data_IF_871302567601
#
_entry.id   IF_871302567601
#
_cell.length_a   1.000
_cell.length_b   1.000
_cell.length_c   1.000
_cell.angle_alpha   90.00
_cell.angle_beta   90.00
_cell.angle_gamma   90.00
#
_symmetry.space_group_name_H-M   'P 1'
#
loop_
_entity.id
_entity.type
_entity.pdbx_description
1 polymer ?
#
# COMPACT_ATOMS: atom_id res chain seq x y z
N UNK A 1 19.58 -18.38 29.29
CA UNK A 1 18.55 -18.06 30.42
C UNK A 1 17.27 -18.45 29.70
N UNK A 2 16.58 -19.97 29.74
CA UNK A 2 15.27 -19.85 29.90
C UNK A 2 14.06 -18.76 30.61
N UNK A 3 13.38 -18.31 29.59
CA UNK A 3 12.46 -17.22 30.64
C UNK A 3 11.57 -18.14 31.10
N UNK A 4 11.30 -17.88 32.75
CA UNK A 4 10.53 -18.51 33.52
C UNK A 4 9.26 -18.13 33.51
N UNK A 5 8.43 -19.32 32.86
CA UNK A 5 6.91 -19.22 33.12
C UNK A 5 6.40 -18.54 34.07
N UNK A 6 5.44 -17.62 34.07
CA UNK A 6 4.62 -17.19 35.36
C UNK A 6 4.31 -18.27 36.47
N UNK A 7 4.47 -17.71 37.64
CA UNK A 7 4.03 -18.88 38.92
C UNK A 7 2.07 -18.65 38.49
N UNK A 8 1.75 -20.09 39.28
CA UNK A 8 0.34 -20.02 39.42
C UNK A 8 -0.60 -19.24 39.93
N UNK A 9 0.53 -18.64 41.32
CA UNK A 9 -0.01 -17.29 41.63
C UNK A 9 -0.05 -15.65 41.34
N UNK A 10 1.00 -15.80 39.90
CA UNK A 10 0.92 -14.82 39.02
C UNK A 10 -0.55 -14.98 37.56
N UNK A 11 -0.76 -16.07 37.80
CA UNK A 11 -1.66 -16.42 36.86
C UNK A 11 -3.24 -16.45 37.54
N UNK A 12 -3.44 -16.68 38.70
CA UNK A 12 -4.61 -16.42 39.55
C UNK A 12 -4.55 -15.24 40.28
N UNK A 13 -3.57 -13.86 40.10
CA UNK A 13 -3.82 -12.66 39.99
C UNK A 13 -4.13 -11.80 39.10
N UNK A 14 -3.81 -12.77 37.87
CA UNK A 14 -4.19 -11.64 36.35
C UNK A 14 -5.22 -12.13 36.71
N UNK A 15 -5.95 -13.45 36.39
CA UNK A 15 -7.33 -14.02 36.14
C UNK A 15 -7.88 -13.00 37.49
N UNK A 16 -7.51 -12.81 38.61
CA UNK A 16 -8.58 -11.85 39.65
C UNK A 16 -8.49 -10.30 39.27
N UNK A 17 -7.28 -10.12 38.50
CA UNK A 17 -7.20 -8.64 37.87
C UNK A 17 -8.02 -8.56 37.10
N UNK A 18 -8.15 -9.80 35.86
CA UNK A 18 -9.02 -9.47 35.01
C UNK A 18 -11.03 -9.78 35.38
N UNK A 19 -11.14 -10.53 36.42
CA UNK A 19 -12.42 -10.32 36.86
C UNK A 19 -12.91 -8.84 37.11
N UNK A 20 -12.01 -9.04 38.28
CA UNK A 20 -12.14 -7.16 39.69
C UNK A 20 -12.12 -6.01 38.56
N UNK A 21 -11.45 -5.63 37.35
CA UNK A 21 -11.36 -5.17 36.20
C UNK A 21 -12.62 -5.50 35.62
N UNK A 22 -13.56 -6.40 35.32
CA UNK A 22 -14.63 -6.44 34.89
C UNK A 22 -15.80 -5.57 35.26
N UNK A 23 -15.87 -5.46 36.59
CA UNK A 23 -16.90 -5.40 37.62
C UNK A 23 -17.25 -3.55 37.76
N UNK A 24 -17.07 -3.54 36.70
CA UNK A 24 -17.47 -1.63 36.82
C UNK A 24 -17.33 -0.76 35.30
N UNK A 25 -16.94 -1.68 34.49
CA UNK A 25 -16.57 -1.47 32.85
C UNK A 25 -18.31 -0.88 32.39
N UNK A 26 -18.46 0.11 31.86
CA UNK A 26 -19.53 0.09 31.14
C UNK A 26 -19.87 -1.12 30.03
N UNK A 27 -20.99 -1.97 30.27
CA UNK A 27 -21.11 -3.46 29.74
C UNK A 27 -21.79 -2.54 28.25
N UNK A 28 -21.06 -2.44 27.34
CA UNK A 28 -21.77 -2.44 26.29
C UNK A 28 -22.75 -3.59 25.50
N UNK A 29 -23.77 -4.07 25.15
CA UNK A 29 -24.47 -4.87 24.86
C UNK A 29 -25.17 -4.49 23.43
N UNK A 30 -25.54 -3.54 23.65
CA UNK A 30 -26.62 -2.77 22.55
C UNK A 30 -26.07 -1.27 22.14
N UNK A 31 -26.84 -1.58 21.20
CA UNK A 31 -26.92 -0.02 20.20
C UNK A 31 -26.48 1.57 21.19
N UNK A 32 -27.76 1.21 22.34
CA UNK A 32 -28.84 2.06 23.24
C UNK A 32 -27.29 2.92 24.06
N UNK A 33 -26.65 1.64 24.36
CA UNK A 33 -25.20 2.12 24.90
C UNK A 33 -24.36 2.73 24.50
N UNK A 34 -24.43 2.70 23.14
CA UNK A 34 -23.74 3.35 22.17
C UNK A 34 -24.35 4.70 21.98
N UNK A 35 -24.95 5.09 21.75
CA UNK A 35 -25.90 6.62 22.00
C UNK A 35 -26.15 7.10 22.77
N UNK A 36 -25.79 6.51 23.89
CA UNK A 36 -25.52 6.85 25.07
C UNK A 36 -24.30 7.55 25.25
N UNK A 37 -23.38 6.67 25.28
CA UNK A 37 -21.73 7.46 25.31
C UNK A 37 -21.12 8.36 24.69
N UNK A 38 -22.09 8.43 23.13
CA UNK A 38 -21.43 9.43 22.23
C UNK A 38 -22.70 10.59 22.05
N UNK A 39 -23.23 10.47 22.71
CA UNK A 39 -24.06 11.72 23.05
C UNK A 39 -23.43 12.94 23.21
N UNK A 40 -23.68 14.03 22.70
CA UNK A 40 -22.99 15.47 22.44
C UNK A 40 -21.85 15.61 21.79
N UNK A 41 -21.06 14.19 21.35
CA UNK A 41 -20.19 14.13 20.11
C UNK A 41 -20.48 14.20 18.60
N UNK A 42 -22.04 13.90 18.26
CA UNK A 42 -22.89 13.63 17.02
C UNK A 42 -22.39 15.07 15.92
N UNK A 43 -22.04 14.79 14.83
CA UNK A 43 -21.40 15.43 13.59
C UNK A 43 -23.09 15.53 12.87
N UNK A 44 -23.48 16.24 13.08
CA UNK A 44 -25.29 17.16 12.88
C UNK A 44 -24.75 17.82 11.36
N UNK A 45 -25.89 17.57 10.69
CA UNK A 45 -25.95 18.27 9.29
C UNK A 45 -25.94 19.81 8.77
N UNK A 46 -26.07 20.35 10.43
CA UNK A 46 -25.89 21.58 10.46
C UNK A 46 -23.96 22.30 10.23
N UNK A 47 -23.85 22.75 8.78
CA UNK A 47 -22.24 23.04 8.88
C UNK A 47 -22.22 24.33 9.65
N UNK A 48 -23.19 24.92 10.43
CA UNK A 48 -23.33 26.41 10.94
C UNK A 48 -22.40 25.96 12.10
N UNK A 49 -22.49 24.41 13.13
CA UNK A 49 -22.63 24.40 14.52
C UNK A 49 -20.75 23.55 14.54
N UNK A 50 -20.45 23.38 13.24
CA UNK A 50 -19.29 22.79 13.18
C UNK A 50 -18.03 24.12 13.52
N UNK A 51 -18.20 24.89 12.88
CA UNK A 51 -17.36 25.98 12.99
C UNK A 51 -17.07 26.45 14.63
N UNK A 52 -18.21 26.00 15.54
CA UNK A 52 -17.69 26.32 17.03
C UNK A 52 -16.78 25.41 18.21
N UNK A 53 -16.98 23.96 16.83
CA UNK A 53 -16.51 22.45 17.18
C UNK A 53 -14.92 23.15 17.23
N UNK A 54 -14.20 22.78 18.75
CA UNK A 54 -12.74 22.60 18.51
C UNK A 54 -12.30 21.28 17.44
N UNK A 55 -11.14 22.01 17.01
CA UNK A 55 -10.87 21.47 15.41
C UNK A 55 -10.35 20.05 15.64
N UNK A 56 -9.90 19.87 16.98
CA UNK A 56 -9.04 18.59 17.19
C UNK A 56 -9.87 17.59 18.35
N UNK A 57 -11.29 18.19 18.80
CA UNK A 57 -12.04 17.43 19.17
C UNK A 57 -12.58 15.99 18.49
N UNK A 58 -13.13 15.07 19.27
CA UNK A 58 -13.17 13.54 19.26
C UNK A 58 -14.53 14.32 18.73
N UNK A 59 -15.05 13.68 16.94
CA UNK A 59 -16.29 14.00 16.61
C UNK A 59 -16.49 12.49 16.19
N UNK A 60 -18.37 12.13 16.59
CA UNK A 60 -19.17 11.46 15.83
C UNK A 60 -19.63 11.46 14.78
N UNK A 61 -18.97 10.49 13.44
CA UNK A 61 -19.87 10.87 12.21
C UNK A 61 -21.21 10.85 11.95
N UNK A 62 -21.19 11.95 10.58
CA UNK A 62 -22.96 11.34 10.56
C UNK A 62 -23.44 9.99 10.19
N UNK A 63 -24.75 9.39 11.19
CA UNK A 63 -24.78 8.21 11.15
C UNK A 63 -23.92 7.28 11.50
N UNK A 64 -22.81 7.74 12.24
CA UNK A 64 -21.50 6.93 12.52
C UNK A 64 -21.82 6.05 13.79
N UNK A 65 -23.03 5.92 14.40
CA UNK A 65 -23.64 5.06 14.96
C UNK A 65 -23.89 4.20 14.68
N UNK A 66 -23.76 2.37 14.71
CA UNK A 66 -24.50 1.54 13.59
C UNK A 66 -24.49 0.45 14.57
N UNK A 67 -25.54 -0.63 13.82
CA UNK A 67 -26.01 -1.74 14.08
C UNK A 67 -26.00 -2.48 13.20
N UNK A 68 -25.05 -3.90 12.46
CA UNK A 68 -25.18 -4.67 11.27
C UNK A 68 -25.10 -5.75 11.63
N UNK A 69 -25.64 -5.89 12.81
CA UNK A 69 -25.95 -7.52 14.06
C UNK A 69 -24.83 -8.10 13.87
N UNK A 70 -24.37 -8.30 12.97
CA UNK A 70 -22.57 -8.90 12.78
C UNK A 70 -21.54 -8.13 13.56
N UNK A 71 -21.65 -6.69 13.43
CA UNK A 71 -21.16 -5.70 14.27
C UNK A 71 -21.81 -4.29 14.65
N UNK A 72 -21.25 -4.01 15.41
CA UNK A 72 -22.07 -2.16 16.25
C UNK A 72 -20.53 -1.50 16.97
N UNK A 73 -21.06 -0.36 16.46
CA UNK A 73 -19.89 0.53 17.16
C UNK A 73 -20.36 1.80 16.38
N UNK A 74 -19.24 3.03 16.26
CA UNK A 74 -19.51 3.70 16.13
C UNK A 74 -18.05 4.90 14.64
N UNK A 75 -18.23 5.14 14.37
CA UNK A 75 -17.42 6.04 13.29
C UNK A 75 -17.14 7.65 13.87
N UNK A 76 -15.41 8.06 14.00
CA UNK A 76 -15.32 8.81 14.86
C UNK A 76 -14.13 9.75 13.96
N UNK A 77 -13.76 11.22 13.97
CA UNK A 77 -12.49 12.02 13.84
C UNK A 77 -12.54 13.06 14.51
N UNK A 78 -11.65 14.19 13.86
CA UNK A 78 -11.78 15.28 14.16
C UNK A 78 -11.83 16.34 12.97
N UNK A 79 -11.89 17.01 12.77
CA UNK A 79 -12.24 18.31 11.70
C UNK A 79 -10.60 18.38 10.71
N UNK A 80 -9.55 18.58 12.06
CA UNK A 80 -8.53 18.51 11.67
C UNK A 80 -7.83 17.22 10.59
N UNK A 81 -8.25 15.81 11.24
CA UNK A 81 -8.13 14.65 10.69
C UNK A 81 -8.60 14.49 9.38
N UNK A 82 -9.94 14.50 9.85
CA UNK A 82 -10.40 14.96 8.11
C UNK A 82 -10.34 15.33 6.86
N UNK A 83 -9.80 16.54 7.69
CA UNK A 83 -9.33 17.72 6.28
C UNK A 83 -8.30 17.06 5.47
N UNK A 84 -7.40 16.01 6.08
CA UNK A 84 -6.26 14.91 5.74
C UNK A 84 -7.46 14.17 3.78
N UNK A 85 -8.79 14.12 4.05
CA UNK A 85 -8.99 13.82 2.76
C UNK A 85 -8.99 14.57 1.36
N UNK A 86 -8.93 16.07 1.70
CA UNK A 86 -9.20 17.74 0.89
C UNK A 86 -8.01 17.60 0.71
N UNK A 87 -6.92 17.34 1.71
CA UNK A 87 -5.45 17.62 1.40
C UNK A 87 -4.64 16.22 0.00
N UNK A 88 -5.44 15.73 0.41
CA UNK A 88 -5.24 14.51 -0.06
C UNK A 88 -5.46 14.38 -1.85
N UNK A 89 -7.03 14.87 -2.00
CA UNK A 89 -7.48 15.25 -2.92
C UNK A 89 -6.52 16.18 -3.89
N UNK A 90 -6.04 17.43 -3.57
CA UNK A 90 -5.64 18.50 -3.72
C UNK A 90 -4.12 17.58 -3.81
N UNK A 91 -3.71 16.97 -3.50
CA UNK A 91 -2.05 16.49 -3.66
C UNK A 91 -2.44 15.13 -4.89
N UNK A 92 -3.18 14.54 -5.16
CA UNK A 92 -3.01 13.60 -6.01
C UNK A 92 -4.20 14.03 -6.94
N UNK A 93 -4.88 14.67 -7.37
CA UNK A 93 -5.48 14.95 -8.30
C UNK A 93 -6.82 14.77 -8.32
N UNK A 94 -7.18 15.16 -7.78
CA UNK A 94 -8.87 14.05 -7.10
C UNK A 94 -8.58 13.11 -7.16
N UNK A 95 -8.44 11.76 -7.43
CA UNK A 95 -8.43 10.39 -6.89
C UNK A 95 -7.32 10.43 -5.92
N UNK A 96 -7.24 9.72 -4.65
CA UNK A 96 -6.10 9.50 -3.98
C UNK A 96 -6.46 7.87 -3.60
N UNK A 97 -5.18 7.27 -3.37
CA UNK A 97 -5.18 6.31 -2.81
C UNK A 97 -5.07 6.46 -1.52
N UNK A 98 -6.33 5.00 -0.76
CA UNK A 98 -6.68 4.65 0.42
C UNK A 98 -5.76 3.43 1.20
N UNK A 99 -5.76 3.12 2.52
CA UNK A 99 -5.65 2.51 3.08
C UNK A 99 -6.54 2.37 4.40
N UNK A 100 -6.30 0.91 5.09
CA UNK A 100 -7.43 0.77 5.83
C UNK A 100 -6.56 -0.85 6.12
N UNK A 101 -7.09 -0.57 7.83
CA UNK A 101 -6.34 -1.86 8.63
C UNK A 101 -7.00 -1.50 10.29
N UNK A 102 -7.12 -2.74 10.84
CA UNK A 102 -7.74 -2.93 12.21
C UNK A 102 -6.62 -3.01 13.45
N UNK A 103 -6.41 -2.51 14.48
CA UNK A 103 -5.64 -2.16 15.29
C UNK A 103 -6.41 -2.94 16.94
N UNK A 104 -5.74 -4.28 17.16
CA UNK A 104 -6.25 -4.68 18.59
C UNK A 104 -5.66 -4.68 20.00
N UNK A 105 -6.02 -4.54 20.81
CA UNK A 105 -5.21 -4.57 22.10
C UNK A 105 -5.40 -3.28 22.83
N UNK A 106 -5.79 -2.42 21.89
CA UNK A 106 -6.52 -1.06 22.60
C UNK A 106 -7.22 -0.71 23.55
N UNK A 107 -8.25 -1.93 23.78
CA UNK A 107 -9.52 -2.10 24.42
C UNK A 107 -9.10 -3.19 25.37
N UNK A 108 -10.12 -3.00 26.30
CA UNK A 108 -9.85 -4.21 27.37
C UNK A 108 -11.05 -5.44 27.12
N UNK A 109 -12.04 -4.94 26.32
CA UNK A 109 -12.96 -5.60 25.82
C UNK A 109 -12.64 -6.30 24.63
N UNK A 110 -11.53 -6.30 24.10
CA UNK A 110 -11.37 -6.63 23.09
C UNK A 110 -11.47 -6.53 21.13
N UNK A 111 -12.52 -5.04 21.57
CA UNK A 111 -12.80 -4.61 20.29
C UNK A 111 -11.53 -3.88 19.35
N UNK A 112 -11.55 -4.50 18.07
CA UNK A 112 -10.44 -3.62 17.08
C UNK A 112 -10.73 -2.00 17.53
N UNK A 113 -10.14 -1.23 16.54
CA UNK A 113 -10.00 0.05 16.34
C UNK A 113 -9.55 -0.01 14.53
N UNK A 114 -10.52 -0.16 13.45
CA UNK A 114 -9.99 0.63 12.49
C UNK A 114 -9.82 2.10 12.45
N UNK A 115 -9.08 1.96 11.18
CA UNK A 115 -8.23 2.89 10.55
C UNK A 115 -8.81 3.11 9.29
N UNK A 116 -8.55 4.06 8.66
CA UNK A 116 -9.27 4.85 7.08
C UNK A 116 -8.16 5.78 7.19
N UNK A 117 -7.66 5.62 6.32
CA UNK A 117 -6.75 6.96 5.51
C UNK A 117 -6.38 7.42 3.90
N UNK A 118 -5.51 7.31 3.71
CA UNK A 118 -4.44 7.62 2.80
C UNK A 118 -2.67 7.99 3.09
N UNK A 119 -2.09 7.91 1.54
CA UNK A 119 -0.59 7.79 1.48
C UNK A 119 -0.32 9.08 1.19
N UNK A 120 0.98 9.85 2.50
CA UNK A 120 2.33 10.71 2.28
C UNK A 120 3.42 10.48 1.73
N UNK A 121 4.07 10.27 0.64
CA UNK A 121 4.84 9.88 0.27
C UNK A 121 5.96 11.36 0.30
N UNK A 122 7.25 11.25 0.74
CA UNK A 122 8.40 12.02 0.72
C UNK A 122 9.77 11.55 0.68
N UNK A 123 10.76 12.72 0.22
CA UNK A 123 11.69 12.52 0.15
C UNK A 123 12.83 12.26 1.90
N UNK A 124 12.79 11.91 2.50
CA UNK A 124 13.69 11.58 3.92
C UNK A 124 14.93 12.07 3.70
N UNK A 125 15.84 13.29 3.37
CA UNK A 125 17.06 13.57 3.25
C UNK A 125 18.77 13.10 3.83
N UNK A 126 18.12 12.51 4.96
CA UNK A 126 19.04 12.32 5.95
C UNK A 126 18.63 10.83 5.58
N UNK A 127 18.14 10.28 5.22
CA UNK A 127 17.96 8.54 5.00
C UNK A 127 18.06 8.61 3.43
N UNK A 128 18.51 9.74 2.82
CA UNK A 128 18.40 9.54 1.59
C UNK A 128 17.53 8.37 0.74
N UNK A 129 16.42 8.61 0.89
CA UNK A 129 15.20 7.57 0.68
C UNK A 129 13.76 8.28 0.62
N UNK A 130 13.32 7.45 -0.47
CA UNK A 130 11.93 7.96 -0.81
C UNK A 130 10.73 6.91 0.77
N UNK A 131 9.76 7.38 1.63
CA UNK A 131 9.43 7.48 2.29
C UNK A 131 7.73 7.28 2.28
N UNK A 132 7.10 6.55 3.38
CA UNK A 132 6.04 6.30 3.09
C UNK A 132 5.13 6.93 4.54
N UNK A 133 4.31 7.23 4.37
CA UNK A 133 3.00 7.50 5.82
C UNK A 133 1.68 7.14 5.54
N UNK A 134 1.27 6.98 6.33
CA UNK A 134 -0.24 6.97 6.40
C UNK A 134 -0.85 8.16 7.44
N UNK A 135 -1.47 8.82 6.87
CA UNK A 135 -2.98 9.86 7.15
C UNK A 135 -3.90 9.11 7.06
N UNK A 136 -3.85 9.57 8.51
CA UNK A 136 -5.63 9.14 9.15
C UNK A 136 -6.90 10.44 8.49
N UNK A 137 -7.84 10.01 7.96
CA UNK A 137 -9.39 10.50 7.56
C UNK A 137 -10.04 10.19 9.01
N UNK A 138 -10.32 8.87 9.69
CA UNK A 138 -11.56 8.71 10.03
C UNK A 138 -10.66 7.47 10.85
N UNK A 139 -11.88 6.90 11.90
CA UNK A 139 -11.41 6.11 12.41
C UNK A 139 -13.23 4.96 13.26
N UNK A 140 -12.58 3.79 12.94
CA UNK A 140 -14.29 3.05 13.76
C UNK A 140 -13.72 2.24 14.99
N UNK A 141 -14.28 2.70 16.01
CA UNK A 141 -14.32 1.46 17.12
C UNK A 141 -15.55 0.24 16.75
N UNK A 142 -15.35 -0.77 16.81
CA UNK A 142 -16.60 -1.67 16.78
C UNK A 142 -16.03 -3.13 17.27
N UNK A 143 -16.94 -3.96 17.57
CA UNK A 143 -17.28 -5.06 18.38
C UNK A 143 -16.70 -6.31 17.15
N UNK A 144 -16.63 -6.07 15.60
CA UNK A 144 -16.08 -7.21 14.66
C UNK A 144 -15.68 -6.39 13.67
N UNK A 145 -14.81 -7.05 13.29
CA UNK A 145 -14.70 -6.59 11.59
C UNK A 145 -15.48 -8.03 10.75
N UNK A 146 -16.40 -6.51 9.91
CA UNK A 146 -17.26 -7.19 8.66
C UNK A 146 -17.32 -6.29 7.81
N UNK A 147 -17.90 -7.27 6.69
CA UNK A 147 -18.58 -6.45 5.50
C UNK A 147 -18.82 -5.09 5.85
N UNK A 148 -19.85 -5.07 6.18
CA UNK A 148 -20.81 -3.89 7.01
C UNK A 148 -20.02 -2.99 7.60
N UNK A 149 -19.49 -3.56 8.54
CA UNK A 149 -18.47 -2.44 9.49
C UNK A 149 -17.85 -1.34 8.82
N UNK A 150 -17.04 -1.76 7.73
CA UNK A 150 -16.55 -1.15 6.73
C UNK A 150 -16.85 -0.37 5.82
N UNK A 151 -18.17 -1.41 5.55
CA UNK A 151 -19.34 -0.22 4.58
C UNK A 151 -19.68 0.80 5.01
N UNK A 152 -20.01 0.53 6.36
CA UNK A 152 -20.04 1.87 7.11
C UNK A 152 -18.99 2.95 7.63
N UNK A 153 -17.88 2.13 7.76
CA UNK A 153 -16.49 3.50 8.13
C UNK A 153 -16.41 4.29 6.94
N UNK A 154 -16.61 3.62 5.82
CA UNK A 154 -16.24 4.13 4.32
C UNK A 154 -17.76 5.48 4.00
N UNK A 155 -19.01 5.22 4.05
CA UNK A 155 -19.64 6.09 3.97
C UNK A 155 -19.91 6.63 4.57
N UNK A 156 -19.79 6.61 5.91
CA UNK A 156 -19.87 7.39 7.29
C UNK A 156 -18.52 8.84 7.28
N UNK A 157 -17.50 8.17 6.76
CA UNK A 157 -16.76 8.85 6.45
C UNK A 157 -16.58 10.15 4.93
N UNK A 158 -16.68 9.41 3.69
CA UNK A 158 -17.43 10.22 2.75
C UNK A 158 -18.21 11.03 2.93
N UNK A 159 -19.30 10.78 3.51
CA UNK A 159 -20.36 12.14 3.93
C UNK A 159 -20.18 12.80 4.56
N UNK A 160 -19.03 12.85 5.76
CA UNK A 160 -18.68 13.93 6.64
C UNK A 160 -17.71 14.83 5.92
N UNK A 161 -16.53 13.94 4.86
CA UNK A 161 -16.13 14.95 4.29
C UNK A 161 -16.75 15.48 2.94
N UNK A 162 -17.92 14.80 2.48
CA UNK A 162 -18.93 16.21 1.43
C UNK A 162 -19.53 17.14 2.49
N UNK A 163 -19.91 16.89 3.53
CA UNK A 163 -20.65 17.80 4.48
C UNK A 163 -19.90 19.05 4.93
N UNK A 164 -18.25 18.68 5.07
CA UNK A 164 -17.41 19.72 5.81
C UNK A 164 -16.89 20.43 4.59
N UNK A 165 -16.26 20.16 3.23
CA UNK A 165 -15.67 20.37 2.53
C UNK A 165 -16.09 20.10 1.06
N UNK A 166 -17.41 19.86 1.01
CA UNK A 166 -18.20 20.04 -0.12
C UNK A 166 -17.88 19.16 -1.70
N UNK A 167 -17.18 17.65 -1.25
CA UNK A 167 -16.38 16.64 -2.18
C UNK A 167 -17.19 15.76 -1.85
N UNK A 168 -17.44 14.72 -2.65
CA UNK A 168 -17.54 13.18 -2.56
C UNK A 168 -15.95 12.34 -2.40
N UNK A 169 -15.58 12.03 -1.70
CA UNK A 169 -14.66 11.28 -1.95
C UNK A 169 -14.31 10.47 -3.02
N UNK A 170 -13.11 10.52 -4.13
CA UNK A 170 -12.63 9.14 -5.51
C UNK A 170 -11.85 8.60 -4.96
N UNK A 171 -11.42 7.31 -4.79
CA UNK A 171 -10.17 6.88 -4.55
C UNK A 171 -9.60 6.00 -5.92
N UNK A 172 -8.63 6.42 -6.17
CA UNK A 172 -7.43 5.44 -6.91
C UNK A 172 -7.76 4.36 -6.71
N UNK A 173 -7.15 4.11 -5.56
CA UNK A 173 -6.77 2.60 -5.16
C UNK A 173 -7.09 2.07 -3.80
N UNK A 174 -7.30 1.05 -3.32
CA UNK A 174 -6.87 1.02 -1.69
C UNK A 174 -5.60 -0.25 -1.68
N UNK A 175 -5.01 -0.17 -0.47
CA UNK A 175 -3.76 -1.37 -0.36
C UNK A 175 -4.28 -1.59 1.40
N UNK A 176 -4.52 -3.28 1.28
CA UNK A 176 -4.88 -3.90 2.80
C UNK A 176 -4.41 -4.78 2.29
N UNK A 177 -4.19 -5.90 4.12
CA UNK A 177 -4.17 -7.61 4.37
C UNK A 177 -5.46 -7.96 2.98
N UNK A 178 -5.17 -9.27 3.17
CA UNK A 178 -5.78 -9.92 2.66
C UNK A 178 -6.60 -10.70 3.78
N UNK A 179 -7.89 -9.26 3.40
CA UNK A 179 -8.80 -9.42 4.03
C UNK A 179 -10.52 -9.35 3.36
N UNK A 180 -11.33 -10.40 3.58
CA UNK A 180 -12.17 -10.37 2.36
C UNK A 180 -13.07 -9.40 2.83
N UNK A 181 -13.48 -8.87 3.84
CA UNK A 181 -14.44 -7.94 4.18
C UNK A 181 -14.21 -7.05 4.19
N UNK A 182 -12.79 -6.40 4.11
CA UNK A 182 -12.57 -4.77 3.55
C UNK A 182 -12.59 -4.91 2.26
N UNK A 183 -11.78 -5.79 1.64
CA UNK A 183 -12.17 -6.04 -0.37
C UNK A 183 -13.55 -5.69 -0.32
N UNK A 184 -14.61 -6.62 -0.01
CA UNK A 184 -16.62 -6.46 -0.60
C UNK A 184 -16.44 -5.18 -0.30
N UNK A 185 -15.91 -4.78 1.42
CA UNK A 185 -16.21 -3.30 1.51
C UNK A 185 -16.46 -1.97 0.87
N UNK A 186 -14.72 -2.45 -0.06
CA UNK A 186 -14.05 -1.51 -0.85
C UNK A 186 -14.71 -1.13 -2.02
N UNK A 187 -15.32 -2.67 -2.54
CA UNK A 187 -15.91 -2.62 -4.10
C UNK A 187 -17.16 -2.08 -3.86
N UNK A 188 -17.62 -2.44 -2.70
CA UNK A 188 -19.23 -1.70 -2.51
C UNK A 188 -19.16 -0.17 -3.00
N UNK A 189 -18.32 0.79 -2.06
CA UNK A 189 -18.26 1.91 -1.99
C UNK A 189 -17.76 2.30 -2.88
N UNK A 190 -16.23 1.67 -3.20
CA UNK A 190 -15.81 2.36 -4.47
C UNK A 190 -15.34 1.37 -5.43
N UNK A 191 -16.43 1.18 -6.33
CA UNK A 191 -16.33 -0.15 -7.25
C UNK A 191 -15.29 0.28 -8.44
N UNK A 192 -14.05 1.14 -8.72
CA UNK A 192 -14.38 1.52 -9.72
C UNK A 192 -12.65 2.13 -9.64
N UNK A 193 -11.86 1.57 -8.26
CA UNK A 193 -11.03 1.52 -7.75
C UNK A 193 -10.34 0.43 -7.49
N UNK A 194 -9.00 0.81 -8.00
CA UNK A 194 -7.81 -0.75 -7.91
C UNK A 194 -8.02 -1.26 -6.56
N UNK A 195 -8.54 -2.39 -6.13
CA UNK A 195 -7.69 -2.98 -4.66
C UNK A 195 -6.11 -4.06 -5.25
N UNK A 196 -5.70 -3.67 -4.41
CA UNK A 196 -4.25 -3.85 -3.76
C UNK A 196 -3.72 -4.77 -2.55
N UNK A 197 -2.94 -5.41 -2.74
CA UNK A 197 -2.94 -6.92 -1.68
C UNK A 197 -1.44 -6.51 -1.29
N UNK A 198 -1.44 -6.58 -0.04
CA UNK A 198 -0.17 -5.95 0.56
C UNK A 198 1.25 -7.29 0.58
N UNK A 199 2.07 -6.76 -0.14
CA UNK A 199 3.42 -7.45 -0.58
C UNK A 199 3.90 -8.33 1.14
N UNK A 200 4.20 -7.27 2.09
CA UNK A 200 4.80 -8.06 3.11
C UNK A 200 4.23 -9.19 3.72
N UNK A 201 2.92 -8.79 3.43
CA UNK A 201 2.22 -10.05 4.01
C UNK A 201 2.20 -11.63 3.03
N UNK A 202 1.97 -10.99 1.41
CA UNK A 202 2.56 -12.03 0.61
C UNK A 202 3.82 -12.72 1.00
N UNK A 203 4.71 -11.64 1.41
CA UNK A 203 6.23 -12.84 0.93
C UNK A 203 6.75 -12.95 2.55
N UNK A 204 5.75 -12.65 3.41
CA UNK A 204 6.36 -13.27 5.02
C UNK A 204 5.38 -14.58 5.70
N UNK A 205 4.28 -14.16 5.47
CA UNK A 205 3.48 -15.49 5.98
C UNK A 205 3.67 -16.82 5.38
N UNK A 206 4.16 -17.00 3.86
CA UNK A 206 3.88 -18.74 3.30
C UNK A 206 4.87 -19.31 4.03
N UNK A 207 6.36 -18.56 4.26
CA UNK A 207 7.42 -19.44 4.66
C UNK A 207 7.12 -20.89 5.69
N UNK A 208 6.05 -20.38 6.17
CA UNK A 208 5.71 -21.26 7.89
C UNK A 208 5.00 -22.54 7.06
N UNK A 209 4.40 -22.14 6.25
CA UNK A 209 3.33 -23.29 5.32
C UNK A 209 3.87 -24.09 4.49
N UNK A 210 4.99 -23.59 3.51
CA UNK A 210 5.75 -23.72 2.67
C UNK A 210 6.68 -25.05 3.40
N UNK A 211 7.35 -24.88 4.72
CA UNK A 211 8.18 -26.03 4.55
C UNK A 211 7.03 -27.55 5.20
N UNK A 212 6.27 -27.43 5.28
CA UNK A 212 4.90 -28.25 5.91
C UNK A 212 5.01 -29.17 4.89
N UNK A 213 4.56 -28.08 3.37
CA UNK A 213 4.37 -28.94 2.26
C UNK A 213 5.57 -29.45 1.46
N UNK A 214 6.66 -28.54 1.98
CA UNK A 214 7.77 -29.30 0.69
C UNK A 214 8.18 -30.75 0.99
N UNK A 215 7.86 -31.55 -0.21
CA UNK A 215 8.14 -33.15 -0.21
C UNK A 215 9.41 -33.41 -0.59
N UNK A 216 10.44 -32.74 -1.24
CA UNK A 216 11.72 -32.95 -1.96
C UNK A 216 12.72 -32.47 -0.29
N UNK A 217 13.91 -33.72 -1.05
CA UNK A 217 15.14 -34.09 0.41
C UNK A 217 15.41 -32.71 0.35
N UNK A 218 15.71 -31.93 -0.81
CA UNK A 218 16.76 -30.68 -0.63
C UNK A 218 15.59 -29.76 -0.64
N UNK A 219 14.98 -29.35 0.83
CA UNK A 219 13.75 -28.25 1.21
C UNK A 219 14.23 -26.88 1.31
N UNK A 220 15.58 -26.09 1.40
CA UNK A 220 16.06 -25.25 1.26
C UNK A 220 15.96 -25.03 -0.06
N UNK A 221 16.52 -25.57 -0.96
CA UNK A 221 16.98 -25.20 -2.71
C UNK A 221 15.30 -24.66 -2.63
N UNK A 222 14.36 -25.42 -2.29
CA UNK A 222 12.49 -25.44 -3.00
C UNK A 222 12.38 -24.25 -2.48
N UNK A 223 12.49 -23.48 -0.73
CA UNK A 223 12.05 -22.55 -0.55
C UNK A 223 12.50 -21.58 -0.70
N UNK A 224 13.76 -21.65 -1.06
CA UNK A 224 14.07 -20.26 -1.99
C UNK A 224 14.32 -19.76 -3.08
N UNK A 225 13.68 -20.90 -3.63
CA UNK A 225 13.64 -20.74 -5.90
C UNK A 225 11.84 -20.12 -5.34
N UNK A 226 11.15 -20.53 -4.60
CA UNK A 226 9.80 -20.17 -4.47
C UNK A 226 10.05 -18.48 -3.94
N UNK A 227 11.02 -18.12 -3.20
CA UNK A 227 10.86 -16.98 -2.56
C UNK A 227 11.86 -15.99 -3.16
N UNK A 228 12.55 -16.64 -3.81
CA UNK A 228 13.04 -15.36 -5.09
C UNK A 228 12.43 -15.02 -6.37
N UNK A 229 11.43 -16.14 -6.31
CA UNK A 229 10.17 -16.53 -7.93
C UNK A 229 8.90 -15.26 -7.02
N UNK A 230 9.32 -15.06 -6.07
CA UNK A 230 7.58 -14.34 -5.31
C UNK A 230 8.57 -12.83 -5.59
N UNK A 231 9.88 -12.99 -5.18
CA UNK A 231 10.42 -11.50 -5.13
C UNK A 231 10.55 -11.02 -6.84
N UNK A 232 10.57 -11.66 -7.83
CA UNK A 232 10.44 -11.51 -9.03
C UNK A 232 9.04 -10.68 -9.61
N UNK A 233 8.14 -11.52 -9.47
CA UNK A 233 6.62 -11.57 -9.17
C UNK A 233 6.03 -10.16 -9.10
N UNK A 234 6.88 -10.03 -7.48
CA UNK A 234 5.99 -8.53 -6.69
C UNK A 234 6.80 -7.42 -7.77
N UNK A 235 8.39 -7.76 -8.44
CA UNK A 235 8.94 -6.29 -9.26
C UNK A 235 8.38 -6.27 -10.34
N UNK A 236 7.30 -7.17 -11.48
CA UNK A 236 6.63 -7.35 -12.50
C UNK A 236 5.76 -6.07 -12.49
N UNK A 237 5.87 -5.33 -14.26
CA UNK A 237 5.61 -4.13 -14.26
C UNK A 237 4.06 -3.39 -15.01
N UNK A 238 3.38 -4.82 -15.21
CA UNK A 238 2.15 -5.45 -15.74
C UNK A 238 1.65 -6.99 -15.67
N UNK A 239 0.32 -6.69 -15.52
CA UNK A 239 -0.43 -7.61 -15.16
C UNK A 239 0.11 -8.37 -15.94
N UNK A 240 0.27 -8.62 -17.66
CA UNK A 240 0.78 -9.98 -18.54
C UNK A 240 1.79 -10.27 -18.05
N UNK A 241 3.44 -9.51 -18.20
CA UNK A 241 4.52 -9.79 -17.07
C UNK A 241 4.07 -10.61 -15.59
N UNK A 242 3.09 -10.33 -15.19
CA UNK A 242 3.32 -11.38 -13.89
C UNK A 242 2.39 -12.65 -14.16
N UNK A 243 1.62 -12.34 -15.06
CA UNK A 243 0.83 -14.37 -15.40
C UNK A 243 1.99 -14.53 -16.26
N UNK A 244 2.38 -14.19 -16.87
CA UNK A 244 3.65 -15.16 -17.57
C UNK A 244 4.64 -16.01 -16.65
N UNK A 245 5.41 -14.65 -15.54
CA UNK A 245 6.27 -15.21 -15.13
C UNK A 245 5.64 -16.32 -13.92
N UNK A 246 3.78 -15.99 -13.36
CA UNK A 246 3.40 -16.74 -12.30
C UNK A 246 3.66 -18.10 -13.03
N UNK A 247 2.74 -18.38 -14.24
CA UNK A 247 3.03 -19.39 -15.01
C UNK A 247 4.72 -20.04 -15.29
N UNK A 248 5.41 -19.72 -15.37
CA UNK A 248 6.93 -19.93 -15.15
C UNK A 248 6.78 -20.55 -13.65
N UNK A 249 6.47 -20.01 -12.66
CA UNK A 249 6.87 -20.20 -11.35
C UNK A 249 5.95 -21.79 -11.34
N UNK A 250 4.90 -21.70 -11.53
CA UNK A 250 4.04 -23.09 -11.54
C UNK A 250 4.31 -24.05 -12.35
N UNK A 251 4.89 -24.23 -13.64
CA UNK A 251 5.71 -24.97 -14.12
C UNK A 251 6.81 -25.99 -13.75
N UNK A 252 7.65 -24.51 -13.01
CA UNK A 252 8.93 -25.17 -12.33
C UNK A 252 8.63 -26.17 -11.16
N UNK A 253 7.88 -25.48 -10.48
CA UNK A 253 7.49 -26.36 -9.22
C UNK A 253 6.79 -27.41 -9.51
N UNK A 254 6.21 -27.87 -10.31
CA UNK A 254 5.15 -28.88 -10.77
C UNK A 254 6.33 -30.09 -11.50
N UNK A 255 7.03 -29.85 -12.98
CA UNK A 255 7.43 -30.07 -13.10
C UNK A 255 9.21 -30.65 -13.03
N UNK A 256 10.18 -29.32 -12.61
CA UNK A 256 11.18 -29.50 -11.68
C UNK A 256 11.86 -29.72 -10.33
N UNK A 257 10.87 -29.28 -9.46
CA UNK A 257 10.85 -29.71 -8.53
C UNK A 257 9.83 -30.79 -7.67
N UNK A 258 8.82 -31.47 -8.64
CA UNK A 258 7.63 -32.34 -8.50
C UNK A 258 7.10 -32.01 -6.96
N UNK A 259 6.82 -30.63 -7.05
CA UNK A 259 5.96 -30.11 -5.35
C UNK A 259 4.79 -29.70 -6.27
N UNK A 260 3.91 -30.36 -6.14
CA UNK A 260 2.45 -30.12 -6.44
C UNK A 260 1.57 -29.73 -5.20
N UNK A 261 1.75 -29.87 -4.27
CA UNK A 261 0.86 -29.24 -3.04
C UNK A 261 1.33 -28.04 -2.62
N UNK A 262 2.86 -27.67 -2.96
CA UNK A 262 3.46 -26.21 -2.57
C UNK A 262 2.48 -25.41 -4.55
N UNK A 263 2.62 -25.77 -5.26
CA UNK A 263 2.28 -25.21 -6.57
C UNK A 263 0.86 -25.36 -6.38
N UNK A 264 0.02 -25.62 -6.04
CA UNK A 264 -1.06 -25.87 -5.83
C UNK A 264 -1.33 -24.12 -4.63
N UNK A 265 -1.07 -24.35 -3.69
CA UNK A 265 -1.08 -23.15 -2.39
C UNK A 265 -0.76 -21.87 -3.25
N UNK A 266 0.59 -22.43 -3.90
CA UNK A 266 0.88 -20.97 -4.58
C UNK A 266 0.69 -20.32 -5.40
N UNK A 267 -0.45 -21.01 -6.54
CA UNK A 267 -1.29 -20.67 -7.53
C UNK A 267 -2.52 -20.02 -6.56
N UNK A 268 -3.19 -20.70 -5.60
CA UNK A 268 -4.80 -20.54 -5.08
C UNK A 268 -4.33 -19.09 -4.03
N UNK A 269 -3.27 -18.86 -2.98
CA UNK A 269 -2.94 -18.18 -2.55
C UNK A 269 -2.76 -16.81 -3.06
N UNK A 270 -1.79 -16.57 -3.45
CA UNK A 270 -0.81 -15.68 -4.29
C UNK A 270 -0.77 -15.02 -5.81
N UNK A 271 -1.18 -16.02 -6.76
CA UNK A 271 -0.92 -15.80 -8.14
C UNK A 271 -2.31 -15.72 -8.21
N UNK A 272 -3.52 -16.50 -7.95
CA UNK A 272 -4.90 -16.24 -8.61
C UNK A 272 -5.69 -15.00 -7.53
N UNK A 273 -6.48 -14.32 -8.30
CA UNK A 273 -7.70 -13.73 -8.10
C UNK A 273 -8.17 -14.53 -6.65
N UNK A 274 -8.60 -13.92 -5.82
CA UNK A 274 -9.09 -12.25 -5.53
C UNK A 274 -7.67 -11.56 -5.23
N UNK A 275 -6.58 -12.11 -5.04
CA UNK A 275 -4.84 -11.97 -4.21
C UNK A 275 -3.77 -12.04 -5.06
N UNK A 276 -4.10 -11.73 -6.11
CA UNK A 276 -2.62 -11.78 -7.11
C UNK A 276 -2.27 -9.87 -7.74
N UNK A 277 -2.80 -9.25 -6.94
CA UNK A 277 -2.51 -7.75 -7.31
C UNK A 277 -1.71 -7.43 -6.21
N UNK A 278 -0.55 -7.46 -6.12
CA UNK A 278 0.66 -7.19 -5.22
C UNK A 278 2.15 -6.69 -6.35
N UNK A 279 2.21 -6.66 -7.50
CA UNK A 279 3.36 -6.44 -8.00
C UNK A 279 3.35 -4.56 -7.85
N UNK A 280 4.71 -4.16 -7.83
CA UNK A 280 4.87 -2.87 -7.79
C UNK A 280 3.90 -1.77 -8.69
N UNK A 281 3.65 -2.09 -9.85
CA UNK A 281 2.90 -1.17 -10.46
C UNK A 281 1.50 -1.31 -10.27
N UNK A 282 0.61 -2.39 -9.42
CA UNK A 282 -0.23 -2.80 -9.38
C UNK A 282 -1.15 -1.69 -9.09
N UNK A 283 -1.13 -0.41 -8.36
CA UNK A 283 -2.07 0.56 -8.17
C UNK A 283 -2.17 1.49 -9.17
N UNK A 284 -1.44 1.32 -10.19
CA UNK A 284 -1.59 2.23 -11.06
C UNK A 284 -0.77 3.42 -11.15
N UNK A 285 -0.65 3.88 -9.35
CA UNK A 285 -0.71 5.28 -9.35
C UNK A 285 1.29 5.05 -8.75
N UNK A 286 1.59 6.10 -9.32
CA UNK A 286 3.15 6.49 -9.06
C UNK A 286 3.49 6.50 -7.12
N UNK A 287 4.48 5.92 -6.72
CA UNK A 287 5.33 5.98 -5.52
C UNK A 287 3.80 4.77 -4.76
N UNK A 288 2.86 4.54 -5.49
CA UNK A 288 1.65 3.73 -4.14
C UNK A 288 1.96 2.47 -4.20
N UNK A 289 3.18 1.85 -3.52
CA UNK A 289 3.41 0.42 -3.21
C UNK A 289 2.48 -0.13 -3.04
N UNK A 290 2.23 -1.71 -3.08
CA UNK A 290 1.27 -2.68 -2.28
C UNK A 290 2.07 -2.46 -0.96
N UNK A 291 1.97 -2.00 -0.12
CA UNK A 291 2.61 -2.06 1.37
C UNK A 291 1.60 -1.48 2.44
N UNK A 292 0.90 -2.27 3.08
CA UNK A 292 0.55 -1.78 4.69
C UNK A 292 1.23 -1.42 5.87
N UNK A 293 2.80 -1.25 5.75
CA UNK A 293 4.18 -0.75 6.30
C UNK A 293 3.17 0.82 6.71
N UNK A 294 3.04 1.49 6.45
CA UNK A 294 2.68 2.80 6.48
C UNK A 294 1.79 2.81 7.34
N UNK A 295 0.75 1.92 7.70
CA UNK A 295 -0.47 1.80 8.39
C UNK A 295 -0.01 1.24 9.68
N UNK A 296 0.79 0.56 9.59
CA UNK A 296 1.04 -0.95 10.81
C UNK A 296 2.37 0.37 11.33
N UNK A 297 2.82 0.85 11.04
CA UNK A 297 4.37 1.61 11.53
C UNK A 297 3.25 2.94 12.55
N UNK A 298 1.77 3.40 11.90
CA UNK A 298 1.26 4.28 11.97
C UNK A 298 0.43 3.72 13.84
N UNK A 299 -0.13 2.72 13.83
CA UNK A 299 -0.41 1.49 14.56
C UNK A 299 0.46 1.30 15.46
N UNK A 300 1.50 1.35 15.60
CA UNK A 300 3.19 0.74 16.65
C UNK A 300 3.10 2.60 17.33
N UNK A 301 2.87 3.41 16.56
CA UNK A 301 2.81 4.73 16.94
C UNK A 301 2.05 4.63 18.30
N UNK A 302 0.40 4.58 17.63
CA UNK A 302 -0.69 5.24 18.67
C UNK A 302 -0.12 4.33 19.91
N UNK A 303 0.06 2.51 19.72
CA UNK A 303 0.24 2.05 20.81
C UNK A 303 1.14 2.75 22.31
N UNK A 304 2.51 2.84 22.00
CA UNK A 304 3.38 3.06 22.11
C UNK A 304 3.69 4.84 22.46
N UNK A 305 3.17 5.50 21.80
CA UNK A 305 3.49 6.71 22.09
C UNK A 305 2.28 7.69 22.16
N UNK A 306 0.99 7.22 21.36
CA UNK A 306 -0.09 8.06 21.35
C UNK A 306 -1.17 8.49 22.77
N UNK A 307 -1.26 6.77 23.05
CA UNK A 307 -2.38 6.75 24.15
C UNK A 307 -1.00 5.90 25.58
N UNK A 308 -2.02 6.23 26.43
CA UNK A 308 -1.14 6.57 27.87
C UNK A 308 -1.46 4.71 28.49
N UNK A 309 -2.12 3.98 27.64
CA UNK A 309 -2.56 2.62 28.48
C UNK A 309 -3.21 2.01 27.12
N UNK A 310 -2.39 0.60 26.78
CA UNK A 310 -2.99 -0.36 26.34
C UNK A 310 -3.97 -1.47 27.27
N UNK A 311 -4.98 -1.55 26.51
CA UNK A 311 -6.51 -2.69 27.16
C UNK A 311 -7.08 -1.34 27.97
N UNK A 312 -7.06 -0.54 27.92
CA UNK A 312 -7.84 0.64 28.65
C UNK A 312 -9.07 0.18 28.60
N UNK A 313 -9.72 0.59 29.88
CA UNK A 313 -11.37 0.59 30.15
C UNK A 313 -12.31 1.44 28.55
N UNK A 314 -12.98 1.51 27.95
CA UNK A 314 -13.41 2.11 27.03
C UNK A 314 -14.10 3.25 27.79
N UNK A 315 -14.77 3.62 29.17
CA UNK A 315 -14.65 4.97 29.55
C UNK A 315 -13.40 5.58 29.65
N UNK A 316 -12.39 5.51 30.22
CA UNK A 316 -10.64 5.73 30.29
C UNK A 316 -10.52 6.22 28.51
N UNK A 317 -11.00 5.02 27.49
CA UNK A 317 -10.93 5.45 25.68
C UNK A 317 -11.30 6.52 25.43
N UNK A 318 -12.86 6.90 25.71
CA UNK A 318 -13.44 7.84 25.20
C UNK A 318 -13.07 9.32 26.22
N UNK A 319 -13.10 9.01 27.42
CA UNK A 319 -12.71 10.75 27.69
C UNK A 319 -11.30 11.02 28.04
N UNK A 320 -10.34 9.83 27.93
CA UNK A 320 -8.93 10.69 27.91
C UNK A 320 -7.65 9.94 26.80
N UNK A 321 -8.15 8.56 26.00
CA UNK A 321 -7.70 8.43 25.65
C UNK A 321 -7.62 8.96 24.03
N UNK A 322 -8.90 8.98 23.10
CA UNK A 322 -9.27 9.24 21.70
C UNK A 322 -9.42 11.21 21.84
N UNK A 323 -8.93 11.83 23.06
CA UNK A 323 -9.15 13.19 22.82
C UNK A 323 -7.63 13.66 22.48
N UNK A 324 -6.37 12.66 24.06
CA UNK A 324 -5.41 12.55 24.02
C UNK A 324 -4.98 11.99 22.26
N UNK A 325 -4.95 11.37 21.53
CA UNK A 325 -4.66 10.79 20.74
C UNK A 325 -4.50 11.40 19.76
N UNK A 326 -6.36 11.77 19.15
CA UNK A 326 -6.63 13.02 17.73
C UNK A 326 -5.43 14.28 18.07
N UNK A 327 -5.40 15.00 18.97
CA UNK A 327 -5.00 15.91 19.43
C UNK A 327 -3.37 15.73 19.22
N UNK A 328 -2.80 14.40 19.80
CA UNK A 328 -1.40 13.99 19.10
C UNK A 328 -1.31 14.11 17.58
N UNK A 329 -2.03 13.41 17.02
CA UNK A 329 -2.77 13.57 15.31
C UNK A 329 -2.93 14.71 15.18
N UNK A 330 -3.28 15.37 15.13
CA UNK A 330 -3.36 16.63 15.10
C UNK A 330 -1.95 17.68 15.17
N UNK A 331 -1.30 17.51 16.20
CA UNK A 331 0.05 18.16 15.76
C UNK A 331 1.27 18.08 15.66
N UNK A 332 1.46 16.40 15.23
CA UNK A 332 2.48 15.92 15.02
C UNK A 332 2.86 15.86 13.35
N UNK A 333 2.36 16.93 12.64
CA UNK A 333 2.38 17.02 11.36
C UNK A 333 1.71 16.22 10.38
N UNK A 334 0.81 15.16 10.73
CA UNK A 334 -0.06 14.52 10.37
C UNK A 334 -1.33 15.06 9.35
N UNK A 335 -1.14 16.51 9.45
CA UNK A 335 -2.21 17.25 9.12
C UNK A 335 -1.17 18.25 8.60
N UNK A 336 -0.26 18.17 8.21
CA UNK A 336 1.11 19.55 7.18
C UNK A 336 0.13 18.51 5.89
N UNK A 337 0.72 19.36 4.83
CA UNK A 337 0.43 19.11 3.61
C UNK A 337 0.61 17.65 2.85
N UNK A 338 0.02 17.18 2.60
CA UNK A 338 0.32 15.81 1.69
C UNK A 338 1.05 15.88 0.00
N UNK A 339 2.28 14.89 0.50
CA UNK A 339 2.99 15.30 -0.84
C UNK A 339 2.77 14.06 -1.11
N UNK A 340 1.84 13.70 -3.18
CA UNK A 340 1.54 12.81 -4.08
C UNK A 340 2.81 12.82 -4.38
N UNK A 341 4.01 13.12 -4.50
CA UNK A 341 5.31 12.81 -5.11
C UNK A 341 6.47 13.21 -4.38
N UNK A 342 7.72 12.11 -4.78
CA UNK A 342 8.69 12.25 -3.72
C UNK A 342 10.02 12.94 -4.30
N UNK A 343 9.59 14.41 -5.01
CA UNK A 343 10.24 14.91 -5.86
C UNK A 343 11.25 15.55 -4.67
N UNK A 344 12.02 14.93 -3.83
CA UNK A 344 13.64 15.63 -3.20
C UNK A 344 14.42 15.74 -3.91
N UNK A 345 15.63 16.44 -3.98
CA UNK A 345 16.90 16.74 -4.25
C UNK A 345 17.52 15.31 -3.99
N UNK A 346 18.05 15.38 -5.33
CA UNK A 346 18.79 13.56 -5.80
C UNK A 346 20.41 14.24 -5.31
N UNK A 347 21.14 13.23 -4.51
CA UNK A 347 22.47 13.45 -3.48
C UNK A 347 22.84 13.42 -4.67
N UNK A 348 24.70 13.98 -4.95
CA UNK A 348 25.40 14.01 -5.66
C UNK A 348 26.20 12.77 -5.80
N UNK A 349 25.80 11.72 -4.93
CA UNK A 349 26.67 10.33 -4.73
C UNK A 349 25.57 9.92 -5.92
N UNK A 350 24.73 10.13 -5.77
CA UNK A 350 23.66 8.95 -6.89
C UNK A 350 23.54 9.85 -8.12
N UNK A 351 24.03 11.03 -8.18
CA UNK A 351 24.04 11.63 -9.52
C UNK A 351 25.08 11.38 -9.85
N UNK A 352 26.60 11.08 -9.65
CA UNK A 352 27.76 10.44 -10.09
C UNK A 352 27.55 9.06 -10.46
N UNK A 353 26.54 8.07 -9.49
CA UNK A 353 27.08 6.55 -9.87
C UNK A 353 25.86 6.25 -11.74
N UNK A 354 25.41 7.66 -11.24
CA UNK A 354 24.19 7.61 -12.73
C UNK A 354 24.91 7.69 -14.20
N UNK A 355 25.66 9.09 -13.98
CA UNK A 355 26.72 9.76 -14.61
C UNK A 355 28.00 8.36 -15.32
N UNK A 356 28.36 7.40 -14.06
CA UNK A 356 29.10 6.29 -14.59
C UNK A 356 29.08 5.90 -15.38
N UNK A 357 27.47 5.14 -14.82
CA UNK A 357 26.40 3.94 -15.72
C UNK A 357 25.80 4.81 -17.23
N UNK A 358 26.31 6.02 -17.37
CA UNK A 358 25.54 6.56 -18.49
C UNK A 358 27.03 6.53 -19.53
N UNK A 359 27.91 6.84 -18.59
CA UNK A 359 29.59 7.12 -19.17
C UNK A 359 30.06 5.66 -20.10
N UNK A 360 29.46 4.49 -19.23
CA UNK A 360 29.80 3.08 -19.45
C UNK A 360 28.76 2.49 -20.67
N UNK A 361 27.90 3.39 -21.23
CA UNK A 361 27.01 2.95 -22.46
C UNK A 361 26.25 1.62 -21.95
N UNK A 362 26.07 1.58 -20.63
CA UNK A 362 24.79 0.70 -20.16
C UNK A 362 23.30 0.76 -20.73
N UNK A 363 22.85 1.83 -21.98
CA UNK A 363 21.85 2.67 -22.44
C UNK A 363 21.82 2.17 -23.71
N UNK A 364 20.20 2.42 -24.34
CA UNK A 364 20.22 2.40 -25.63
C UNK A 364 18.70 3.44 -25.85
N UNK A 365 18.98 3.92 -26.52
CA UNK A 365 18.21 5.37 -27.09
C UNK A 365 17.60 4.69 -28.37
N UNK A 366 16.11 4.67 -28.27
CA UNK A 366 15.02 4.60 -28.83
C UNK A 366 13.90 4.90 -28.95
N UNK A 367 14.22 5.88 -30.35
CA UNK A 367 13.36 7.32 -30.77
C UNK A 367 13.21 8.28 -29.50
N UNK A 368 12.13 8.26 -28.55
CA UNK A 368 11.53 9.55 -27.20
C UNK A 368 11.84 8.94 -26.29
N UNK A 369 12.56 7.63 -26.29
CA UNK A 369 12.01 6.33 -24.81
C UNK A 369 13.64 6.11 -24.88
N UNK A 370 14.16 6.05 -23.23
CA UNK A 370 15.38 5.11 -22.80
C UNK A 370 15.28 4.08 -22.45
N UNK A 371 15.79 2.92 -22.95
CA UNK A 371 16.22 1.56 -22.81
C UNK A 371 17.53 0.88 -22.12
N UNK A 372 17.42 1.08 -20.85
CA UNK A 372 18.22 0.56 -19.79
C UNK A 372 18.29 -0.73 -19.61
N UNK A 373 19.67 -1.42 -19.87
CA UNK A 373 19.96 -2.65 -19.33
C UNK A 373 20.34 -2.74 -18.43
N UNK A 374 20.12 -3.75 -17.40
CA UNK A 374 20.71 -3.59 -16.40
C UNK A 374 21.21 -4.85 -16.15
N UNK A 375 21.80 -5.54 -16.81
CA UNK A 375 22.83 -7.02 -17.09
C UNK A 375 23.28 -7.31 -18.26
N UNK A 376 24.60 -7.00 -18.48
CA UNK A 376 24.83 -7.48 -19.93
C UNK A 376 24.70 -8.55 -20.22
N UNK A 377 23.77 -8.95 -21.52
CA UNK A 377 23.26 -9.87 -22.41
C UNK A 377 24.25 -10.58 -22.93
N UNK A 378 24.75 -11.81 -22.68
CA UNK A 378 26.26 -12.08 -23.11
C UNK A 378 25.85 -12.30 -24.58
N UNK A 379 26.89 -12.11 -25.13
CA UNK A 379 27.56 -12.19 -26.63
C UNK A 379 26.36 -12.05 -28.04
N UNK A 380 25.42 -11.48 -27.72
CA UNK A 380 24.56 -11.02 -28.87
C UNK A 380 24.59 -9.50 -28.84
N UNK A 381 24.39 -8.82 -30.16
CA UNK A 381 24.51 -7.38 -30.47
C UNK A 381 22.96 -6.82 -29.80
N UNK A 382 22.99 -5.54 -29.24
CA UNK A 382 21.08 -5.32 -28.38
C UNK A 382 21.07 -4.52 -30.05
N UNK A 383 19.90 -4.61 -30.41
CA UNK A 383 19.78 -3.46 -31.90
C UNK A 383 18.40 -3.14 -31.37
N UNK A 384 18.51 -1.59 -31.56
CA UNK A 384 16.80 -1.14 -31.48
C UNK A 384 15.71 -1.78 -31.60
N UNK A 385 15.01 -2.59 -32.66
CA UNK A 385 14.36 -2.97 -33.16
C UNK A 385 14.20 -4.65 -31.95
N UNK A 386 15.38 -5.12 -31.28
CA UNK A 386 15.49 -6.12 -30.82
C UNK A 386 15.25 -5.39 -28.90
N UNK A 387 15.72 -4.39 -28.78
CA UNK A 387 15.16 -4.02 -27.60
C UNK A 387 12.80 -3.53 -27.35
N UNK A 388 12.87 -3.03 -28.18
CA UNK A 388 11.81 -2.19 -28.78
C UNK A 388 10.45 -4.24 -28.53
N UNK A 389 10.97 -5.04 -29.48
CA UNK A 389 10.57 -5.97 -29.40
C UNK A 389 10.20 -7.09 -28.24
N UNK A 390 11.47 -6.91 -27.47
CA UNK A 390 11.68 -7.70 -26.22
C UNK A 390 10.83 -6.92 -25.36
N UNK A 391 10.44 -5.45 -25.68
CA UNK A 391 10.00 -4.88 -24.49
C UNK A 391 8.37 -4.63 -24.41
N UNK A 392 7.54 -4.60 -26.03
CA UNK A 392 6.43 -5.19 -26.51
C UNK A 392 5.86 -6.06 -25.77
N UNK A 393 6.69 -7.37 -26.72
CA UNK A 393 6.60 -8.56 -26.49
C UNK A 393 6.67 -9.21 -24.55
N UNK A 394 7.14 -8.29 -23.88
CA UNK A 394 7.27 -8.54 -22.45
C UNK A 394 5.84 -7.64 -22.04
N UNK A 395 5.26 -6.99 -22.65
CA UNK A 395 4.05 -6.16 -22.42
C UNK A 395 3.10 -6.95 -22.98
N UNK A 396 2.49 -7.30 -24.10
CA UNK A 396 1.94 -8.32 -25.03
C UNK A 396 1.36 -9.66 -24.44
N UNK A 397 2.40 -10.35 -23.99
CA UNK A 397 2.53 -11.65 -23.43
C UNK A 397 3.08 -12.85 -24.13
N UNK A 398 3.12 -12.44 -25.66
CA UNK A 398 3.28 -13.36 -26.86
C UNK A 398 4.51 -14.53 -26.84
N UNK A 399 5.51 -14.25 -25.33
CA UNK A 399 6.15 -15.32 -25.72
C UNK A 399 6.36 -16.70 -24.67
N UNK A 400 5.16 -16.64 -24.15
CA UNK A 400 5.22 -18.62 -23.15
C UNK A 400 5.08 -19.49 -24.16
N UNK A 401 4.44 -19.24 -25.26
CA UNK A 401 3.98 -20.29 -26.29
C UNK A 401 4.75 -20.60 -27.77
N UNK A 402 5.86 -20.16 -27.51
CA UNK A 402 7.43 -20.34 -28.85
C UNK A 402 8.32 -20.62 -28.44
N UNK A 403 8.86 -21.01 -26.87
CA UNK A 403 9.98 -21.30 -26.20
C UNK A 403 9.69 -21.83 -24.75
N UNK A 404 9.98 -22.80 -24.62
CA UNK A 404 10.14 -23.08 -22.81
C UNK A 404 11.16 -22.40 -21.85
N UNK A 405 11.19 -20.63 -21.61
CA UNK A 405 11.67 -19.84 -21.02
C UNK A 405 12.27 -20.37 -19.66
N UNK A 406 13.40 -20.39 -19.31
CA UNK A 406 13.33 -20.45 -18.07
C UNK A 406 13.25 -19.12 -17.24
N UNK A 407 13.19 -19.07 -15.61
CA UNK A 407 12.64 -17.76 -14.98
C UNK A 407 14.47 -17.21 -15.53
N UNK A 408 15.43 -17.17 -15.45
CA UNK A 408 16.62 -16.72 -15.25
C UNK A 408 16.44 -16.21 -16.45
N UNK A 409 16.20 -16.69 -17.60
CA UNK A 409 16.09 -16.27 -19.34
C UNK A 409 14.85 -14.93 -19.34
N UNK A 410 13.90 -15.32 -18.80
CA UNK A 410 12.97 -14.33 -18.46
C UNK A 410 13.07 -12.97 -17.75
N UNK A 411 13.49 -13.39 -16.89
CA UNK A 411 14.50 -11.91 -16.23
C UNK A 411 15.25 -11.36 -16.66
N UNK A 412 16.42 -11.90 -17.38
CA UNK A 412 17.38 -11.29 -17.94
C UNK A 412 16.43 -10.97 -19.50
N UNK A 413 15.73 -11.23 -20.37
CA UNK A 413 15.53 -11.18 -21.75
C UNK A 413 14.48 -9.54 -21.26
N UNK A 414 13.42 -9.55 -20.10
CA UNK A 414 12.35 -9.04 -20.47
C UNK A 414 12.01 -8.12 -18.88
N UNK A 415 13.22 -8.50 -17.89
CA UNK A 415 12.52 -7.62 -16.27
C UNK A 415 13.77 -6.64 -16.21
N UNK A 416 14.99 -6.48 -17.25
CA UNK A 416 16.22 -5.91 -17.53
C UNK A 416 15.98 -4.91 -18.24
N UNK A 417 15.24 -4.42 -18.90
CA UNK A 417 14.82 -3.51 -20.23
C UNK A 417 13.96 -2.70 -19.46
N UNK A 418 13.85 -1.11 -18.79
CA UNK A 418 13.43 -0.39 -18.44
C UNK A 418 13.32 0.76 -19.37
N UNK A 419 11.59 1.39 -19.70
CA UNK A 419 11.34 2.21 -20.39
C UNK A 419 10.77 3.88 -19.44
N UNK A 420 11.64 4.81 -20.09
CA UNK A 420 11.32 6.40 -19.44
C UNK A 420 10.58 7.24 -20.56
N UNK A 421 9.78 7.84 -19.91
CA UNK A 421 8.91 8.59 -20.67
C UNK A 421 9.12 10.27 -20.22
N UNK A 422 8.93 11.57 -21.06
CA UNK A 422 8.92 12.45 -20.72
C UNK A 422 7.56 13.20 -20.65
N UNK A 423 6.64 13.63 -19.25
CA UNK A 423 5.22 13.86 -19.54
C UNK A 423 5.62 14.99 -18.36
N UNK A 424 4.88 16.53 -18.72
CA UNK A 424 4.85 17.43 -17.78
C UNK A 424 5.88 17.67 -17.31
N UNK A 425 6.72 18.21 -17.80
CA UNK A 425 7.95 18.60 -17.55
C UNK A 425 9.09 17.12 -16.59
N UNK A 426 8.38 16.24 -16.60
CA UNK A 426 8.87 15.48 -15.59
C UNK A 426 9.27 13.81 -16.13
N UNK A 427 10.53 13.36 -16.31
CA UNK A 427 10.78 11.73 -16.59
C UNK A 427 10.10 10.47 -15.76
N UNK A 428 9.10 10.13 -16.20
CA UNK A 428 8.68 8.76 -15.41
C UNK A 428 8.96 7.41 -16.22
N UNK A 429 9.66 6.69 -15.34
CA UNK A 429 10.05 4.96 -15.45
C UNK A 429 9.20 3.95 -15.45
N UNK A 430 8.56 2.91 -16.10
CA UNK A 430 6.99 2.09 -16.06
C UNK A 430 7.38 1.28 -14.95
N UNK A 431 8.38 1.12 -14.14
CA UNK A 431 8.48 0.64 -12.72
C UNK A 431 8.07 1.65 -12.00
N UNK A 432 7.59 2.94 -12.11
CA UNK A 432 7.26 3.68 -11.22
C UNK A 432 7.30 3.90 -9.99
N UNK A 433 9.12 3.75 -9.56
CA UNK A 433 9.87 3.72 -8.88
C UNK A 433 11.50 4.86 -8.87
N UNK A 434 11.16 4.77 -10.23
CA UNK A 434 12.20 5.84 -10.56
C UNK A 434 11.92 7.33 -10.78
N UNK A 435 11.53 7.59 -10.01
CA UNK A 435 11.25 9.43 -9.97
C UNK A 435 12.26 10.07 -9.49
N UNK A 436 13.55 9.23 -8.91
CA UNK A 436 14.81 9.81 -7.65
C UNK A 436 16.08 9.75 -8.71
N UNK A 437 16.18 8.67 -9.92
CA UNK A 437 17.84 8.65 -10.21
C UNK A 437 17.51 9.64 -11.08
N UNK A 438 16.73 10.50 -11.84
CA UNK A 438 17.16 11.19 -13.34
C UNK A 438 16.99 12.86 -13.30
N UNK A 439 16.64 13.47 -12.36
CA UNK A 439 17.12 14.92 -12.19
C UNK A 439 18.83 14.74 -12.59
N UNK A 440 19.72 14.04 -12.20
CA UNK A 440 20.81 13.71 -13.16
C UNK A 440 21.01 13.68 -14.55
N UNK A 441 19.90 13.20 -15.37
CA UNK A 441 20.35 13.74 -16.45
C UNK A 441 19.70 15.02 -17.10
N UNK A 442 19.08 15.68 -16.30
CA UNK A 442 18.81 17.12 -16.96
C UNK A 442 19.52 18.26 -16.08
N UNK A 443 20.76 17.60 -15.46
CA UNK A 443 21.87 18.29 -15.23
C UNK A 443 23.15 18.29 -16.12
N UNK A 444 23.05 17.19 -17.02
CA UNK A 444 24.30 16.53 -17.02
C UNK A 444 24.09 17.87 -18.90
N UNK A 445 25.67 18.44 -19.03
CA UNK A 445 25.51 19.52 -20.12
C UNK A 445 24.88 18.61 -21.16
N UNK A 446 24.61 19.34 -22.12
CA UNK A 446 23.47 19.46 -23.06
C UNK A 446 24.61 18.20 -24.58
N UNK A 447 26.14 18.97 -23.89
CA UNK A 447 27.27 18.37 -24.64
C UNK A 447 27.21 17.15 -24.57
N UNK A 448 27.23 16.39 -23.44
CA UNK A 448 27.16 15.10 -22.75
C UNK A 448 26.29 13.86 -23.86
N UNK A 449 25.70 14.11 -24.27
CA UNK A 449 24.38 13.52 -24.39
C UNK A 449 24.16 13.12 -26.00
N UNK A 450 25.48 13.34 -26.81
CA UNK A 450 25.56 12.95 -28.49
C UNK A 450 24.95 14.09 -28.98
N UNK A 451 25.94 15.34 -29.76
CA UNK A 451 25.58 16.14 -30.85
C UNK A 451 25.49 14.90 -32.47
N UNK A 452 24.28 14.21 -32.34
CA UNK A 452 24.22 13.67 -34.06
C UNK A 452 22.82 13.67 -34.09
N UNK A 453 22.40 14.78 -34.69
CA UNK A 453 21.04 14.84 -35.41
C UNK A 453 20.71 16.53 -35.89
N UNK A 454 20.39 17.12 -36.46
CA UNK A 454 19.92 18.40 -36.11
C UNK A 454 18.02 18.15 -36.83
N UNK A 455 17.44 18.73 -37.25
CA UNK A 455 16.44 19.35 -37.28
C UNK A 455 15.50 18.06 -38.78
N UNK A 456 15.07 17.71 -38.57
CA UNK A 456 14.20 17.21 -39.90
C UNK A 456 12.90 16.69 -39.19
N UNK A 457 12.30 17.90 -39.60
CA UNK A 457 10.75 17.80 -38.98
C UNK A 457 10.16 16.72 -40.45
N UNK A 458 10.11 15.19 -40.04
CA UNK A 458 9.42 14.60 -40.69
C UNK A 458 7.62 14.75 -40.85
N UNK A 459 7.13 15.55 -41.77
CA UNK A 459 5.69 15.51 -41.27
C UNK A 459 5.09 14.32 -41.92
N UNK A 460 4.45 13.81 -40.72
CA UNK A 460 3.43 12.48 -40.81
C UNK A 460 2.38 13.21 -41.28
N UNK A 461 2.09 13.12 -42.87
CA UNK A 461 0.84 13.35 -43.46
C UNK A 461 -0.04 12.06 -43.36
N UNK A 462 -1.44 12.67 -42.69
CA UNK A 462 -2.66 11.55 -42.59
C UNK A 462 -2.89 10.92 -44.24
N UNK A 463 -3.43 9.48 -44.23
CA UNK A 463 -3.66 8.98 -45.78
C UNK A 463 -5.14 9.77 -46.18
N UNK A 464 -5.11 10.73 -47.09
CA UNK A 464 -6.29 10.32 -47.86
C UNK A 464 -6.57 9.30 -48.20
N UNK A 465 -7.79 9.12 -48.99
CA UNK A 465 -8.92 8.17 -48.85
C UNK A 465 -8.37 7.10 -49.75
#
# INVERSE_FOLDING_TARGET
>A
MLARLPSLAQIENFKKNIVRRATGAIKIERVADLVELTKGLELTAASAAFETVDVNAVVVLPNGVFDCGAAFGFVFSSRNILRNAERARDAWGGKFPGECDGSWKLLYCGWPILGFGTHHVYYDSKKCAIRHQFRPISFMFTKGESKEAFVRLFQCTSAAVFLLFGFKMDLSTCCSDKADAIKAAFATVWPNARWITCWPHISMKPRKEWVKLVVSADKTAVIEACDRSLHLLHKCRSTDQFGQLAKLVNYQLRNKFKEESLAHLVQSEYISPPYDVWYVTASGQILCDPSSQPIETYWFGVKHFKINRLRARLDNMMHEGLPQWLYLDATNGLCDPINANACGVVSSEVIAAAVDKLNAKAYKRVCRHYYVITKRARDVEVTTERVRDCYDSSKSGDLVVRVQLSIDSFVEKYMSLHKVEYINDKWVCDCKRLLAWWRVLALAPSSTLGAEAGPAAAQCQPPSP
#
